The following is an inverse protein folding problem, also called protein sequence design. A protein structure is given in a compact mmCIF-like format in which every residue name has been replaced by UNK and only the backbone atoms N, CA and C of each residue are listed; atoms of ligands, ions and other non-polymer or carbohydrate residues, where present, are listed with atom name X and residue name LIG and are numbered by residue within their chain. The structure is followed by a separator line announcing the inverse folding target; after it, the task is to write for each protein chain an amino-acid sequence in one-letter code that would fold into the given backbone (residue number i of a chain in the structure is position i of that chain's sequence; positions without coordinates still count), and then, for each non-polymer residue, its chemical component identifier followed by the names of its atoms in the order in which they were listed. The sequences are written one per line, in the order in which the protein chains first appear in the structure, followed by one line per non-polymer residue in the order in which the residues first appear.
data_IF_815039901235
#
_entry.id   IF_815039901235
#
_cell.length_a   1.000
_cell.length_b   1.000
_cell.length_c   1.000
_cell.angle_alpha   90.00
_cell.angle_beta   90.00
_cell.angle_gamma   90.00
#
_symmetry.space_group_name_H-M   'P 1'
#
loop_
_entity.id
_entity.type
_entity.pdbx_description
1 polymer ?
#
# COMPACT_ATOMS: atom_id res chain seq x y z
N UNK A 1 3.89 -0.20 11.62
CA UNK A 1 3.59 0.07 10.78
C UNK A 1 2.59 1.77 11.13
N UNK A 2 1.09 1.01 12.06
CA UNK A 2 0.67 2.36 12.40
C UNK A 2 1.20 3.64 12.89
N UNK A 3 2.12 3.51 13.43
CA UNK A 3 2.62 4.51 14.28
C UNK A 3 3.05 6.01 12.38
N UNK A 4 3.58 5.01 11.61
CA UNK A 4 4.04 5.60 10.35
C UNK A 4 2.57 5.82 9.46
N UNK A 5 1.82 5.53 9.61
CA UNK A 5 0.58 5.53 8.70
C UNK A 5 -0.47 6.46 9.30
N UNK A 6 -0.14 6.84 10.70
CA UNK A 6 -0.95 7.76 12.09
C UNK A 6 0.26 9.36 11.05
N UNK A 7 1.19 8.97 11.27
CA UNK A 7 2.27 10.24 11.12
C UNK A 7 1.98 10.51 9.45
N UNK A 8 1.52 9.71 8.68
CA UNK A 8 1.40 9.89 6.96
C UNK A 8 0.33 10.28 6.93
N UNK A 9 -0.64 10.31 7.40
CA UNK A 9 -2.31 10.48 7.61
C UNK A 9 -2.99 11.56 7.62
N UNK A 10 -1.53 12.38 9.10
CA UNK A 10 -2.00 13.66 9.51
C UNK A 10 -1.05 14.59 8.63
N UNK A 11 -0.10 13.94 8.12
CA UNK A 11 0.69 14.80 6.59
C UNK A 11 -0.58 15.22 5.48
N UNK A 12 -0.65 13.87 5.14
CA UNK A 12 -2.20 14.12 3.83
C UNK A 12 -2.92 14.87 4.48
N UNK A 13 -3.41 15.00 5.52
CA UNK A 13 -4.63 15.77 5.40
C UNK A 13 -4.44 17.40 6.14
N UNK A 14 -3.21 17.60 6.49
CA UNK A 14 -2.65 18.66 6.40
C UNK A 14 -2.40 19.58 5.35
N UNK A 15 -1.56 18.38 4.15
CA UNK A 15 -0.73 19.38 2.60
C UNK A 15 -2.40 19.55 1.63
N UNK A 16 -3.55 18.53 1.71
CA UNK A 16 -5.20 18.13 1.05
C UNK A 16 -5.68 18.36 2.39
N UNK A 17 -5.92 19.92 2.40
CA UNK A 17 -7.23 20.48 3.57
C UNK A 17 -8.43 20.62 2.47
N UNK A 18 -9.64 19.92 3.54
CA UNK A 18 -10.72 20.15 2.99
C UNK A 18 -11.72 21.18 3.85
N UNK A 19 -11.95 22.28 2.79
CA UNK A 19 -12.71 23.91 3.97
C UNK A 19 -13.63 22.91 4.09
N UNK A 20 -14.52 23.83 4.95
CA UNK A 20 -15.88 23.31 5.45
C UNK A 20 -17.03 23.38 4.73
N UNK A 21 -16.52 24.07 3.75
CA UNK A 21 -18.01 24.19 2.34
C UNK A 21 -17.30 23.56 1.13
N UNK A 22 -16.81 22.61 1.18
CA UNK A 22 -15.97 21.91 -0.16
C UNK A 22 -17.36 21.40 -1.13
N UNK A 23 -17.89 21.17 -2.38
CA UNK A 23 -18.12 20.76 -2.98
C UNK A 23 -18.04 19.27 -3.15
N UNK A 24 -18.99 18.65 -3.51
CA UNK A 24 -18.65 17.16 -3.27
C UNK A 24 -17.80 16.76 -4.75
N UNK A 25 -17.35 17.84 -5.68
CA UNK A 25 -16.32 17.58 -6.57
C UNK A 25 -15.33 17.54 -5.91
N UNK A 26 -14.68 18.51 -4.61
CA UNK A 26 -13.69 18.81 -3.98
C UNK A 26 -13.22 18.01 -3.07
N UNK A 27 -14.35 17.34 -2.48
CA UNK A 27 -14.05 15.78 -1.55
C UNK A 27 -13.95 14.62 -2.41
N UNK A 28 -14.48 14.32 -3.72
CA UNK A 28 -13.38 13.47 -4.55
C UNK A 28 -12.37 13.72 -5.28
N UNK A 29 -12.19 14.79 -5.54
CA UNK A 29 -10.66 15.18 -5.85
C UNK A 29 -9.36 15.07 -4.62
N UNK A 30 -10.02 15.61 -3.51
CA UNK A 30 -8.92 15.75 -2.52
C UNK A 30 -8.81 14.24 -2.43
N UNK A 31 -9.83 13.32 -2.12
CA UNK A 31 -9.95 11.78 -2.05
C UNK A 31 -8.31 11.29 -3.05
N UNK A 32 -9.01 11.45 -3.89
CA UNK A 32 -8.17 11.26 -5.35
C UNK A 32 -6.99 11.31 -5.58
N UNK A 33 -6.30 12.87 -4.62
CA UNK A 33 -4.98 13.03 -4.50
C UNK A 33 -4.64 12.56 -3.32
N UNK A 34 -4.78 12.30 -2.38
CA UNK A 34 -4.38 11.83 -1.27
C UNK A 34 -4.30 10.50 -1.41
N UNK A 35 -5.15 9.76 -2.00
CA UNK A 35 -4.92 7.98 -2.74
C UNK A 35 -3.94 8.07 -3.86
N UNK A 36 -3.71 9.03 -4.23
CA UNK A 36 -2.68 9.03 -5.55
C UNK A 36 -1.35 9.90 -5.17
N UNK A 37 -1.21 10.11 -4.10
CA UNK A 37 0.14 10.53 -3.50
C UNK A 37 0.71 8.74 -2.43
N UNK A 38 -0.43 8.25 -2.01
CA UNK A 38 -0.04 6.84 -1.15
C UNK A 38 0.19 5.93 -2.42
N UNK A 39 -0.13 5.51 -3.54
CA UNK A 39 -0.10 4.56 -4.58
C UNK A 39 1.08 5.28 -5.72
N UNK A 40 1.12 6.24 -6.11
CA UNK A 40 2.25 6.29 -6.73
C UNK A 40 3.74 6.84 -5.83
N UNK A 41 3.73 7.71 -4.74
CA UNK A 41 4.34 8.22 -4.04
C UNK A 41 4.83 6.94 -2.82
N UNK A 42 4.49 6.37 -2.35
CA UNK A 42 5.10 6.35 -1.06
C UNK A 42 4.94 4.75 -1.38
N UNK A 43 4.29 4.07 -2.30
CA UNK A 43 4.26 2.50 -2.05
C UNK A 43 5.19 2.78 -3.09
N UNK A 44 5.29 3.06 -4.58
CA UNK A 44 6.77 2.50 -5.43
C UNK A 44 7.93 2.87 -4.69
N UNK A 45 8.28 4.31 -3.95
CA UNK A 45 9.49 4.45 -3.37
C UNK A 45 9.75 3.94 -2.22
N UNK A 46 9.12 3.76 -0.74
CA UNK A 46 9.33 3.06 0.09
C UNK A 46 9.12 1.73 0.42
N UNK A 47 7.39 1.31 0.10
CA UNK A 47 7.20 -0.42 0.21
C UNK A 47 7.73 -0.55 -0.46
N UNK A 48 7.49 -1.28 -1.60
CA UNK A 48 8.21 -2.22 -2.57
C UNK A 48 9.43 -2.40 -2.10
N UNK A 49 10.58 -1.31 -2.13
CA UNK A 49 12.17 -1.63 -2.34
C UNK A 49 12.07 -2.30 -0.83
N UNK A 50 11.67 -2.10 0.40
CA UNK A 50 11.81 -2.30 1.67
C UNK A 50 11.08 -3.99 1.50
N UNK A 51 9.89 -4.17 0.54
CA UNK A 51 9.29 -5.72 0.64
C UNK A 51 10.13 -6.36 0.01
N UNK A 52 10.87 -6.23 -1.44
CA UNK A 52 11.71 -7.04 -1.85
C UNK A 52 12.97 -7.17 -1.18
N UNK A 53 13.69 -5.98 -0.56
CA UNK A 53 15.05 -6.16 0.31
C UNK A 53 14.45 -7.08 1.07
N UNK A 54 13.73 -6.99 1.92
CA UNK A 54 13.44 -7.79 3.31
C UNK A 54 12.90 -9.18 2.88
N UNK A 55 12.06 -9.57 1.50
CA UNK A 55 11.49 -10.32 0.95
C UNK A 55 12.77 -11.56 0.62
N UNK A 56 13.64 -10.70 -0.03
CA UNK A 56 15.08 -11.34 -0.56
C UNK A 56 15.83 -12.17 0.46
N UNK A 57 16.03 -11.12 1.91
CA UNK A 57 16.93 -11.47 3.02
C UNK A 57 16.11 -12.44 3.60
N UNK A 58 15.06 -13.13 3.81
CA UNK A 58 14.63 -14.01 4.22
C UNK A 58 13.89 -14.67 3.68
N UNK A 59 14.65 -14.80 2.38
CA UNK A 59 14.56 -16.37 0.97
C UNK A 59 15.92 -16.37 0.98
N UNK A 60 16.79 -16.16 2.06
CA UNK A 60 18.32 -16.00 1.29
C UNK A 60 19.03 -16.19 0.17
N UNK A 61 18.22 -15.30 -0.89
CA UNK A 61 18.30 -15.00 -2.29
C UNK A 61 19.91 -13.73 -2.18
N UNK A 62 20.31 -14.09 -3.86
CA UNK A 62 21.43 -13.05 -3.94
C UNK A 62 20.51 -11.99 -4.30
N UNK A 63 21.14 -10.53 -4.27
CA UNK A 63 21.00 -9.26 -4.78
C UNK A 63 20.37 -9.20 -6.07
N UNK A 64 21.01 -9.89 -6.95
CA UNK A 64 20.64 -9.93 -8.57
C UNK A 64 19.54 -10.92 -8.48
N UNK A 65 19.68 -12.40 -8.00
CA UNK A 65 18.14 -12.84 -7.88
C UNK A 65 16.54 -12.10 -7.45
N UNK A 66 16.83 -11.17 -6.08
CA UNK A 66 16.29 -10.40 -6.10
C UNK A 66 15.34 -9.34 -6.66
N UNK A 67 16.33 -8.63 -7.52
CA UNK A 67 16.15 -7.81 -8.07
C UNK A 67 15.29 -7.97 -9.58
N UNK A 68 15.85 -9.68 -10.37
CA UNK A 68 15.36 -9.82 -11.34
C UNK A 68 13.79 -10.76 -11.11
N UNK A 69 13.96 -11.26 -9.84
CA UNK A 69 12.35 -11.48 -9.26
C UNK A 69 11.25 -10.35 -9.04
N UNK A 70 11.95 -9.45 -8.61
CA UNK A 70 11.59 -7.98 -8.73
C UNK A 70 10.73 -7.53 -9.87
N UNK A 71 11.60 -7.10 -10.78
CA UNK A 71 11.49 -6.72 -11.96
C UNK A 71 10.41 -7.44 -12.76
N UNK A 72 10.20 -9.02 -12.91
CA UNK A 72 8.95 -9.83 -13.18
C UNK A 72 7.50 -9.63 -12.45
N UNK A 73 7.96 -9.90 -11.01
CA UNK A 73 6.61 -9.86 -10.30
C UNK A 73 6.12 -8.89 -9.42
N UNK A 74 7.13 -7.45 -9.97
CA UNK A 74 6.38 -5.92 -9.89
C UNK A 74 5.19 -5.53 -10.69
N UNK A 75 4.59 -5.42 -11.63
CA UNK A 75 3.88 -5.14 -12.42
C UNK A 75 3.17 -5.42 -12.38
N UNK A 76 2.96 -7.24 -12.45
CA UNK A 76 1.68 -8.00 -12.01
C UNK A 76 1.11 -7.24 -10.21
N UNK A 77 2.16 -7.69 -9.52
CA UNK A 77 2.16 -7.36 -7.76
C UNK A 77 1.28 -5.62 -7.84
N UNK A 78 1.95 -5.22 -8.14
CA UNK A 78 1.66 -3.40 -8.41
C UNK A 78 0.08 -3.28 -9.09
N UNK A 79 -0.19 -3.67 -10.05
CA UNK A 79 -1.89 -3.73 -10.88
C UNK A 79 -2.85 -4.53 -9.55
N UNK A 80 -2.35 -5.26 -9.31
CA UNK A 80 -3.28 -5.61 -8.04
C UNK A 80 -3.09 -4.71 -6.52
N UNK A 81 -1.91 -4.31 -6.12
CA UNK A 81 -2.24 -3.85 -5.42
C UNK A 81 -3.02 -2.27 -5.75
N UNK A 82 -2.62 -1.51 -6.99
CA UNK A 82 -3.74 -0.66 -7.13
C UNK A 82 -4.84 -1.15 -7.55
N UNK A 83 -5.45 -2.31 -7.91
CA UNK A 83 -7.20 -2.71 -8.14
C UNK A 83 -7.82 -2.75 -6.28
N UNK A 84 -6.65 -3.32 -5.25
CA UNK A 84 -7.47 -3.33 -4.09
C UNK A 84 -7.39 -1.92 -3.59
N UNK A 85 -6.18 -1.15 -3.68
CA UNK A 85 -5.93 -0.78 -2.19
C UNK A 85 -6.55 1.04 -3.27
N UNK A 86 -7.03 1.62 -4.05
CA UNK A 86 -7.81 2.49 -4.65
C UNK A 86 -8.89 2.74 -4.41
N UNK A 87 -9.64 1.49 -4.16
CA UNK A 87 -11.33 1.37 -4.00
C UNK A 87 -11.08 1.72 -2.49
N UNK A 88 -10.66 0.88 -1.74
CA UNK A 88 -10.16 0.75 -0.15
C UNK A 88 -9.73 2.03 0.36
N UNK A 89 -8.95 2.83 -0.09
CA UNK A 89 -8.59 4.01 -0.03
C UNK A 89 -9.61 5.36 -0.33
N UNK A 90 -10.36 5.33 -1.53
CA UNK A 90 -11.42 6.33 -1.82
C UNK A 90 -12.33 6.20 -0.56
N UNK A 91 -12.65 5.01 -0.09
CA UNK A 91 -13.97 4.72 0.89
C UNK A 91 -13.27 5.21 2.05
N UNK A 92 -12.45 5.08 2.39
CA UNK A 92 -11.59 5.91 3.65
C UNK A 92 -11.81 7.11 3.65
N UNK A 93 -11.20 7.52 2.55
CA UNK A 93 -11.11 9.26 2.87
C UNK A 93 -12.42 9.72 2.44
N UNK A 94 -13.46 9.00 2.07
CA UNK A 94 -14.98 9.73 1.78
C UNK A 94 -15.77 9.27 2.38
N UNK A 95 -15.74 7.95 3.50
CA UNK A 95 -16.84 7.70 4.38
C UNK A 95 -16.44 7.39 5.66
N UNK A 96 -15.15 7.69 6.10
CA UNK A 96 -14.35 7.55 7.11
C UNK A 96 -14.19 8.45 7.73
N UNK A 97 -14.03 9.21 9.15
CA UNK A 97 -13.48 10.06 9.77
C UNK A 97 -11.72 9.52 10.46
N UNK A 98 -11.46 10.74 10.57
CA UNK A 98 -10.27 10.83 10.57
C UNK A 98 -9.24 9.92 11.83
N UNK A 99 -10.09 9.85 12.87
CA UNK A 99 -9.75 9.00 14.09
C UNK A 99 -10.06 7.80 13.77
N UNK A 100 -10.82 7.04 12.64
CA UNK A 100 -11.12 5.85 12.50
C UNK A 100 -10.35 5.03 11.18
N UNK A 101 -9.63 6.20 10.43
CA UNK A 101 -8.60 5.94 9.34
C UNK A 101 -7.82 4.96 9.65
N UNK A 102 -6.88 5.22 10.74
CA UNK A 102 -5.87 4.09 10.90
C UNK A 102 -6.55 2.75 11.35
N UNK A 103 -7.54 2.46 12.27
CA UNK A 103 -8.08 1.01 12.30
C UNK A 103 -8.98 0.52 11.37
N UNK A 104 -9.41 1.46 10.37
CA UNK A 104 -9.84 0.54 9.16
C UNK A 104 -8.56 0.38 7.98
N UNK A 105 -7.48 1.20 7.80
CA UNK A 105 -6.67 0.78 7.04
C UNK A 105 -5.74 -0.39 7.97
N UNK A 106 -5.63 -0.87 9.32
CA UNK A 106 -5.32 -1.91 9.11
C UNK A 106 -5.80 -3.07 9.20
N UNK A 107 -7.14 -2.81 9.36
CA UNK A 107 -8.22 -4.19 9.16
C UNK A 107 -7.95 -4.19 7.82
N UNK A 108 -8.03 -3.19 6.63
CA UNK A 108 -7.67 -3.53 5.08
C UNK A 108 -6.28 -4.16 4.83
N UNK A 109 -5.61 -3.49 5.17
CA UNK A 109 -4.27 -4.20 5.28
C UNK A 109 -3.80 -5.52 6.07
N UNK A 110 -4.75 -6.25 6.67
CA UNK A 110 -4.78 -7.81 7.28
C UNK A 110 -5.15 -8.49 5.96
N UNK A 111 -6.42 -7.91 5.31
CA UNK A 111 -6.89 -8.99 4.42
C UNK A 111 -6.13 -8.55 3.31
N UNK A 112 -5.20 -7.72 3.26
CA UNK A 112 -4.07 -7.62 1.72
C UNK A 112 -3.45 -8.76 2.33
N UNK A 113 -2.88 -8.60 3.34
CA UNK A 113 -1.47 -9.99 3.34
C UNK A 113 -2.26 -11.26 3.38
N UNK A 114 -3.92 -11.40 3.74
CA UNK A 114 -4.00 -12.37 3.25
C UNK A 114 -3.79 -12.99 2.12
N UNK A 115 -4.29 -11.99 1.07
CA UNK A 115 -4.68 -12.30 -0.60
C UNK A 115 -2.96 -12.48 -0.78
N UNK A 116 -1.80 -11.41 -0.60
CA UNK A 116 -1.18 -12.14 -0.77
C UNK A 116 0.00 -12.95 -0.60
N UNK A 117 -0.43 -13.92 0.73
CA UNK A 117 0.21 -14.81 1.13
C UNK A 117 -0.46 -16.20 0.06
N UNK A 118 -1.94 -15.76 -0.34
CA UNK A 118 -2.48 -16.73 -1.57
C UNK A 118 -2.07 -16.74 -2.68
N UNK A 119 -1.46 -15.62 -3.55
CA UNK A 119 -0.84 -15.50 -4.31
C UNK A 119 0.67 -15.93 -4.39
N UNK A 120 1.54 -15.71 -3.51
CA UNK A 120 2.92 -16.20 -3.19
C UNK A 120 3.07 -17.65 -3.30
N UNK A 121 2.24 -18.45 -3.18
CA UNK A 121 2.33 -19.70 -3.19
C UNK A 121 3.07 -20.51 -2.18
N UNK A 122 2.87 -21.83 -1.55
CA UNK A 122 4.08 -22.30 -1.12
C UNK A 122 5.50 -22.00 -1.32
N UNK A 123 6.06 -21.56 -0.41
CA UNK A 123 7.98 -21.67 -1.05
C UNK A 123 8.36 -23.00 -1.29
N UNK A 124 8.27 -23.37 -2.38
CA UNK A 124 8.59 -24.53 -3.13
C UNK A 124 10.49 -24.43 -2.62
N UNK A 125 10.50 -25.52 -1.74
CA UNK A 125 11.91 -25.75 -1.12
C UNK A 125 12.93 -25.90 -2.18
N UNK A 126 13.47 -24.75 -2.62
CA UNK A 126 14.32 -24.84 -3.42
C UNK A 126 15.63 -24.69 -2.83
N UNK A 127 15.89 -26.13 -2.21
CA UNK A 127 17.00 -26.10 -1.09
C UNK A 127 16.82 -27.91 -0.59
N UNK A 128 16.85 -28.88 -1.22
CA UNK A 128 16.19 -30.08 -0.69
C UNK A 128 16.22 -30.79 -2.64
N UNK A 129 17.31 -31.51 -3.38
CA UNK A 129 18.47 -31.98 -2.82
C UNK A 129 19.40 -31.51 -4.74
#
# INVERSE_FOLDING_TARGET
TGAFQHWWFLFLNEAVPVAPYASDLQLWLAAATKTGLCQFGTIPLVYLPLFFLLTGLLRGLTFEQTLARAQESYLPLFGRNIAYWIPVQMAQFLLVDPEWQVPYVCSAGFIWSIFLSKLTGPIEEAGAE
#
